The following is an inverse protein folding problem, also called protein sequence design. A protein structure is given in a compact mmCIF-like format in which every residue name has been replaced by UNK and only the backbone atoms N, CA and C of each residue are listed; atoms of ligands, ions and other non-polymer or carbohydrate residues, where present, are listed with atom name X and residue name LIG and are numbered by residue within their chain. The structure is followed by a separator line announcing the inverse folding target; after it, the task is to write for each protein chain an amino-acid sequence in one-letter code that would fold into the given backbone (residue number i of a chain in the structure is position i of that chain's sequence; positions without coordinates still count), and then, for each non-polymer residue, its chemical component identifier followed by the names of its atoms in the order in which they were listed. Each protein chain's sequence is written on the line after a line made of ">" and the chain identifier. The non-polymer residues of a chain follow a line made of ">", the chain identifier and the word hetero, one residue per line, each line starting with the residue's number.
data_IF_869652393272
#
_entry.id   IF_869652393272
#
_cell.length_a   1.000
_cell.length_b   1.000
_cell.length_c   1.000
_cell.angle_alpha   90.00
_cell.angle_beta   90.00
_cell.angle_gamma   90.00
#
_symmetry.space_group_name_H-M   'P 1'
#
loop_
_entity.id
_entity.type
_entity.pdbx_description
1 polymer ?
#
# COMPACT_ATOMS: atom_id res chain seq x y z
N UNK A 1 -3.28 -6.65 3.35
CA UNK A 1 -1.82 -7.08 3.59
C UNK A 1 -1.89 -5.61 4.54
N UNK A 2 -0.67 -4.99 4.14
CA UNK A 2 -0.60 -3.94 5.30
C UNK A 2 -1.43 -3.01 6.05
N UNK A 3 -3.09 -2.64 4.82
CA UNK A 3 -3.73 -2.19 5.91
C UNK A 3 -4.64 -3.03 6.79
N UNK A 4 -4.63 -4.21 6.59
CA UNK A 4 -5.29 -5.19 7.68
C UNK A 4 -4.11 -5.44 8.94
N UNK A 5 -3.16 -5.08 8.96
CA UNK A 5 -2.34 -5.51 9.67
C UNK A 5 -2.40 -4.14 10.58
N UNK A 6 -2.69 -2.83 10.52
CA UNK A 6 -3.21 -1.85 10.91
C UNK A 6 -4.62 -2.36 11.71
N UNK A 7 -5.24 -2.44 11.07
CA UNK A 7 -6.45 -2.87 11.70
C UNK A 7 -6.44 -3.87 12.70
N UNK A 8 -5.55 -4.59 12.84
CA UNK A 8 -5.43 -5.92 13.85
C UNK A 8 -4.57 -5.45 14.91
N UNK A 9 -3.68 -4.56 14.59
CA UNK A 9 -2.93 -3.66 16.04
C UNK A 9 -4.02 -2.10 16.38
N UNK A 10 -4.83 -2.44 15.85
CA UNK A 10 -6.41 -1.30 16.43
C UNK A 10 -5.18 -0.12 16.63
N UNK A 11 -6.06 1.19 17.56
CA UNK A 11 -4.96 2.67 17.87
C UNK A 11 -3.65 2.78 18.06
N UNK A 12 -2.95 1.17 18.48
CA UNK A 12 -1.25 1.09 18.13
C UNK A 12 -0.98 1.13 17.08
N UNK A 13 -1.53 0.52 16.16
CA UNK A 13 -1.23 0.35 14.75
C UNK A 13 -1.11 2.31 13.60
N UNK A 14 -1.47 3.38 14.32
CA UNK A 14 -1.07 4.21 14.38
C UNK A 14 -0.24 5.08 14.59
N UNK A 15 0.14 4.54 15.90
CA UNK A 15 1.13 5.38 16.51
C UNK A 15 2.69 4.91 15.60
N UNK A 16 3.78 5.90 16.00
CA UNK A 16 5.11 6.01 15.55
C UNK A 16 5.94 4.67 16.25
N UNK A 17 5.53 4.42 17.15
CA UNK A 17 6.34 3.67 18.04
C UNK A 17 6.50 2.20 17.69
N UNK A 18 5.25 1.75 16.55
CA UNK A 18 5.01 0.40 15.76
C UNK A 18 5.69 0.55 14.42
N UNK A 19 6.56 -0.52 13.95
CA UNK A 19 7.12 -0.45 12.40
C UNK A 19 5.22 -0.37 11.69
N UNK A 20 4.24 -1.13 12.33
CA UNK A 20 3.04 -1.23 10.94
C UNK A 20 3.23 -0.11 10.20
N UNK A 21 2.70 1.19 11.06
CA UNK A 21 2.26 2.41 9.86
C UNK A 21 3.30 2.84 9.19
N UNK A 22 4.95 2.31 9.15
CA UNK A 22 6.24 2.55 7.89
C UNK A 22 5.82 1.79 7.15
N UNK A 23 5.62 0.40 8.03
CA UNK A 23 5.22 -0.36 6.25
C UNK A 23 3.75 0.06 5.50
N UNK A 24 2.52 0.58 6.41
CA UNK A 24 1.84 0.99 5.51
C UNK A 24 1.95 2.18 4.24
N UNK A 25 2.94 3.02 5.19
CA UNK A 25 3.56 4.11 3.99
C UNK A 25 4.13 3.82 2.81
N UNK A 26 5.22 2.82 2.94
CA UNK A 26 6.16 2.23 2.40
C UNK A 26 5.40 1.33 1.44
N UNK A 27 4.50 1.03 1.76
CA UNK A 27 3.63 -0.09 0.36
C UNK A 27 2.88 0.96 0.05
N UNK A 28 1.92 2.45 0.48
CA UNK A 28 1.44 3.13 -0.74
C UNK A 28 1.89 3.64 -1.79
N UNK A 29 3.41 4.11 -1.70
CA UNK A 29 4.27 4.28 -2.69
C UNK A 29 4.25 3.65 -4.34
N UNK A 30 4.27 2.04 -3.84
CA UNK A 30 4.11 1.38 -4.63
C UNK A 30 3.49 1.09 -5.57
N UNK A 31 1.93 2.07 -5.62
CA UNK A 31 1.03 1.78 -6.57
C UNK A 31 1.17 3.04 -7.44
N UNK A 32 2.19 3.89 -7.28
CA UNK A 32 2.73 5.27 -8.19
C UNK A 32 3.64 5.24 -8.72
N UNK A 33 4.69 4.76 -8.13
CA UNK A 33 6.34 5.02 -8.78
C UNK A 33 6.87 4.58 -9.59
N UNK A 34 6.30 3.26 -9.99
CA UNK A 34 6.80 2.65 -11.36
C UNK A 34 5.31 2.43 -12.33
N UNK A 35 4.50 3.51 -12.76
CA UNK A 35 3.34 3.56 -13.00
C UNK A 35 2.10 3.34 -12.02
N UNK A 36 1.09 4.35 -12.27
CA UNK A 36 -0.30 4.30 -11.15
C UNK A 36 -0.48 2.81 -11.80
N UNK A 37 -1.62 2.21 -11.02
CA UNK A 37 -2.13 1.06 -10.73
C UNK A 37 -3.02 1.47 -12.37
N UNK A 38 -3.35 2.51 -12.20
CA UNK A 38 -4.43 2.45 -13.81
C UNK A 38 -3.67 1.93 -15.23
N UNK A 39 -2.58 3.15 -14.89
CA UNK A 39 -1.65 2.92 -15.90
C UNK A 39 -1.37 1.45 -16.03
N UNK A 40 -0.50 0.52 -15.20
CA UNK A 40 -1.11 -0.94 -15.21
C UNK A 40 -2.14 -1.41 -15.80
N UNK A 41 -3.84 -0.98 -15.08
CA UNK A 41 -4.54 -1.64 -15.80
C UNK A 41 -4.93 -1.14 -17.35
N UNK A 42 -4.48 -0.57 -17.85
CA UNK A 42 -4.60 0.11 -19.49
C UNK A 42 -3.45 -0.69 -20.21
N UNK A 43 -2.06 -1.21 -19.35
CA UNK A 43 -1.58 -2.03 -20.50
C UNK A 43 -1.48 -3.50 -20.35
N UNK A 44 -2.46 -3.61 -19.61
CA UNK A 44 -2.85 -5.09 -19.68
C UNK A 44 -4.18 -5.51 -20.55
N UNK A 45 -4.88 -4.30 -20.27
CA UNK A 45 -6.27 -4.21 -21.52
C UNK A 45 -5.65 -4.26 -22.58
N UNK A 46 -4.89 -3.82 -23.15
CA UNK A 46 -4.13 -3.72 -24.45
C UNK A 46 -3.34 -5.06 -24.84
N UNK A 47 -2.88 -5.77 -24.10
CA UNK A 47 -2.34 -6.51 -24.00
C UNK A 47 -3.15 -8.32 -24.60
N UNK A 48 -4.78 -7.95 -24.36
CA UNK A 48 -5.20 -8.81 -24.37
C UNK A 48 -6.43 -8.58 -25.74
#
# INVERSE_FOLDING_TARGET
>A
VCSEAIQIHGGYGYLSDYLVQKYYRDARITQIYEGTSEIQRLIIARGL
#
